data_IF_298800896738
#
_entry.id   IF_298800896738
#
_cell.length_a   1.000
_cell.length_b   1.000
_cell.length_c   1.000
_cell.angle_alpha   90.00
_cell.angle_beta   90.00
_cell.angle_gamma   90.00
#
_symmetry.space_group_name_H-M   'P 1'
#
loop_
_entity.id
_entity.type
_entity.pdbx_description
1 polymer ?
#
# COMPACT_ATOMS: atom_id res chain seq x y z
N UNK A 1 18.74 24.34 -51.76
CA UNK A 1 19.03 24.54 -50.46
C UNK A 1 17.71 23.81 -49.85
N UNK A 2 17.16 22.74 -48.83
CA UNK A 2 15.97 22.57 -48.28
C UNK A 2 15.77 23.21 -47.02
N UNK A 3 14.39 23.99 -47.00
CA UNK A 3 14.57 24.02 -45.69
C UNK A 3 12.62 23.32 -45.52
N UNK A 4 12.63 22.28 -44.73
CA UNK A 4 11.33 21.32 -44.16
C UNK A 4 10.40 22.10 -43.68
N UNK A 5 9.19 22.13 -44.66
CA UNK A 5 8.02 22.54 -43.57
C UNK A 5 7.67 21.14 -42.74
N UNK A 6 7.18 21.99 -41.64
CA UNK A 6 6.67 20.90 -39.95
C UNK A 6 5.27 20.59 -40.77
N UNK A 7 5.02 19.36 -41.20
CA UNK A 7 3.42 19.30 -41.38
C UNK A 7 3.53 18.17 -39.67
N UNK A 8 2.26 19.08 -39.44
CA UNK A 8 1.71 18.81 -38.21
C UNK A 8 0.41 17.97 -39.34
N UNK A 9 0.33 16.18 -38.92
CA UNK A 9 -0.90 15.30 -39.11
C UNK A 9 -1.91 15.67 -38.18
N UNK A 10 -3.38 16.55 -38.61
CA UNK A 10 -4.47 16.32 -38.41
C UNK A 10 -5.07 15.04 -38.90
N UNK A 11 -4.88 14.47 -37.67
CA UNK A 11 -5.56 13.04 -37.40
C UNK A 11 -6.34 13.13 -36.28
N UNK A 12 -7.59 13.54 -36.63
CA UNK A 12 -8.65 13.32 -36.12
C UNK A 12 -9.61 12.50 -36.99
N UNK A 13 -9.40 11.09 -37.21
CA UNK A 13 -9.92 10.20 -37.69
C UNK A 13 -10.50 9.29 -36.74
N UNK A 14 -11.37 9.91 -37.11
CA UNK A 14 -13.13 9.34 -36.19
C UNK A 14 -13.11 8.19 -37.13
N UNK A 15 -13.57 7.12 -35.91
CA UNK A 15 -13.64 5.35 -37.55
C UNK A 15 -15.16 5.10 -37.51
N UNK A 16 -15.32 5.37 -39.52
CA UNK A 16 -16.23 5.15 -39.34
C UNK A 16 -17.25 3.74 -38.95
N UNK A 17 -17.93 3.71 -38.20
CA UNK A 17 -19.29 2.90 -37.83
C UNK A 17 -20.09 2.11 -39.09
N UNK A 18 -19.50 1.23 -39.65
CA UNK A 18 -20.28 0.01 -40.68
C UNK A 18 -21.61 -0.42 -39.59
N UNK A 19 -22.67 0.22 -39.68
CA UNK A 19 -23.98 -0.33 -38.99
C UNK A 19 -24.24 -1.75 -40.21
N UNK A 20 -23.91 -3.04 -39.38
CA UNK A 20 -24.43 -4.19 -39.51
C UNK A 20 -25.70 -4.45 -38.89
N UNK A 21 -26.88 -5.26 -39.55
CA UNK A 21 -27.82 -5.84 -39.15
C UNK A 21 -27.54 -6.72 -37.73
N UNK A 22 -28.02 -6.37 -36.84
CA UNK A 22 -28.25 -7.64 -35.38
C UNK A 22 -28.66 -8.82 -35.61
N UNK A 23 -27.95 -9.91 -35.76
CA UNK A 23 -28.64 -10.88 -36.10
C UNK A 23 -29.06 -11.49 -34.50
N UNK A 24 -30.01 -11.73 -34.18
CA UNK A 24 -30.83 -12.02 -32.95
C UNK A 24 -30.38 -13.56 -32.78
N UNK A 25 -29.55 -13.12 -31.37
CA UNK A 25 -29.02 -14.99 -30.79
C UNK A 25 -30.26 -15.22 -29.64
N UNK A 26 -30.02 -16.31 -30.01
CA UNK A 26 -31.17 -17.19 -28.42
C UNK A 26 -30.76 -16.75 -27.43
N UNK A 27 -32.00 -16.34 -26.32
CA UNK A 27 -31.87 -15.92 -24.63
C UNK A 27 -30.97 -16.60 -24.15
N UNK A 28 -29.85 -16.81 -23.78
CA UNK A 28 -29.18 -17.96 -23.41
C UNK A 28 -29.09 -16.92 -21.53
N UNK A 29 -30.31 -17.62 -20.77
CA UNK A 29 -30.56 -17.34 -19.49
C UNK A 29 -29.25 -17.49 -18.69
N UNK A 30 -28.49 -16.13 -18.24
CA UNK A 30 -27.25 -16.51 -17.55
C UNK A 30 -27.18 -16.53 -15.99
N UNK A 31 -27.61 -17.50 -15.65
CA UNK A 31 -27.76 -17.68 -14.30
C UNK A 31 -26.90 -16.70 -13.51
N UNK A 32 -27.01 -15.90 -12.76
CA UNK A 32 -25.83 -14.95 -12.04
C UNK A 32 -25.06 -15.54 -11.40
N UNK A 33 -23.66 -15.23 -11.15
CA UNK A 33 -22.47 -15.99 -10.69
C UNK A 33 -23.06 -16.27 -9.33
N UNK A 34 -23.30 -17.60 -8.60
CA UNK A 34 -23.06 -18.22 -7.63
C UNK A 34 -21.99 -17.81 -6.73
N UNK A 35 -22.07 -16.43 -6.07
CA UNK A 35 -21.10 -16.01 -4.88
C UNK A 35 -20.78 -16.88 -4.04
N UNK A 36 -19.63 -17.70 -3.83
CA UNK A 36 -19.67 -18.44 -2.44
C UNK A 36 -19.39 -17.32 -1.45
N UNK A 37 -19.99 -17.92 -0.15
CA UNK A 37 -20.38 -17.32 0.94
C UNK A 37 -18.75 -16.86 1.67
N UNK A 38 -18.80 -15.42 1.58
CA UNK A 38 -17.51 -15.40 2.21
C UNK A 38 -17.11 -16.40 3.26
N UNK A 39 -16.04 -16.99 2.98
CA UNK A 39 -15.24 -17.72 4.04
C UNK A 39 -14.59 -17.16 5.42
N UNK A 40 -15.15 -17.17 6.02
CA UNK A 40 -14.93 -16.07 7.30
C UNK A 40 -13.34 -16.40 8.39
N UNK A 41 -13.10 -17.57 7.78
CA UNK A 41 -12.01 -17.86 8.97
C UNK A 41 -10.68 -17.79 8.59
N UNK A 42 -10.85 -18.21 6.64
CA UNK A 42 -9.20 -18.61 6.21
C UNK A 42 -8.43 -17.00 5.25
N UNK A 43 -9.21 -16.35 4.77
CA UNK A 43 -8.66 -15.16 3.99
C UNK A 43 -9.18 -14.41 5.68
N UNK A 44 -9.31 -13.63 6.33
CA UNK A 44 -8.86 -13.05 7.63
C UNK A 44 -7.33 -12.95 7.80
N UNK A 45 -6.91 -14.36 8.03
CA UNK A 45 -5.73 -14.53 8.95
C UNK A 45 -5.05 -14.28 7.74
N UNK A 46 -4.43 -14.83 6.58
CA UNK A 46 -3.48 -13.95 5.82
C UNK A 46 -3.55 -13.35 5.26
N UNK A 47 -4.82 -12.09 5.17
CA UNK A 47 -4.67 -10.93 5.22
C UNK A 47 -4.16 -9.96 6.87
N UNK A 48 -4.12 -10.54 7.69
CA UNK A 48 -3.52 -10.00 9.11
C UNK A 48 -1.74 -10.49 8.69
N UNK A 49 -1.93 -11.91 8.42
CA UNK A 49 -0.28 -11.89 8.10
C UNK A 49 0.28 -11.27 7.04
N UNK A 50 -0.12 -10.29 6.06
CA UNK A 50 -0.09 -9.20 5.05
C UNK A 50 0.18 -8.03 5.61
N UNK A 51 -0.85 -7.70 6.44
CA UNK A 51 -1.06 -6.67 7.31
C UNK A 51 0.41 -6.38 7.93
N UNK A 52 0.33 -7.52 9.16
CA UNK A 52 1.94 -7.65 9.23
C UNK A 52 3.07 -7.32 8.94
N UNK A 53 3.56 -8.11 7.84
CA UNK A 53 4.49 -7.31 6.93
C UNK A 53 4.70 -6.52 6.42
N UNK A 54 3.85 -6.00 6.20
CA UNK A 54 3.58 -4.10 5.50
C UNK A 54 3.84 -3.32 7.01
N UNK A 55 3.19 -3.74 7.80
CA UNK A 55 3.54 -3.12 9.57
C UNK A 55 4.99 -2.81 9.66
N UNK A 56 5.78 -4.15 9.34
CA UNK A 56 6.85 -4.41 9.83
C UNK A 56 8.00 -3.78 8.72
N UNK A 57 7.91 -3.68 8.03
CA UNK A 57 8.50 -2.64 6.70
C UNK A 57 8.10 -1.45 7.12
N UNK A 58 7.01 -1.05 7.50
CA UNK A 58 6.55 0.74 7.37
C UNK A 58 7.10 0.56 8.84
N UNK A 59 7.36 0.27 9.37
CA UNK A 59 8.14 0.39 10.97
C UNK A 59 9.73 0.77 10.78
N UNK A 60 10.12 -0.22 10.13
CA UNK A 60 11.64 -0.05 9.67
C UNK A 60 11.84 1.16 8.78
N UNK A 61 11.05 1.58 7.84
CA UNK A 61 10.60 3.27 7.65
C UNK A 61 11.02 4.53 8.55
N UNK A 62 10.05 3.80 9.54
CA UNK A 62 9.59 5.02 10.43
C UNK A 62 11.00 5.29 11.39
N UNK A 63 12.14 4.13 11.70
CA UNK A 63 12.97 4.52 12.15
C UNK A 63 14.30 5.32 11.49
N UNK A 64 14.01 5.05 10.03
CA UNK A 64 15.02 6.08 9.36
C UNK A 64 14.13 7.02 8.78
N UNK A 65 13.32 7.41 9.43
CA UNK A 65 12.47 8.32 8.52
C UNK A 65 13.26 9.75 8.54
N UNK A 66 13.76 9.89 9.82
CA UNK A 66 14.83 11.94 10.31
C UNK A 66 15.99 11.39 10.05
N UNK A 67 16.46 10.10 9.54
CA UNK A 67 17.72 10.35 9.96
C UNK A 67 18.72 11.18 8.62
N UNK A 68 18.43 11.34 7.69
CA UNK A 68 19.08 12.19 6.64
C UNK A 68 19.09 13.12 7.22
N UNK A 69 18.19 14.48 7.76
CA UNK A 69 17.75 15.39 8.38
C UNK A 69 18.85 15.83 9.92
N UNK A 70 18.81 14.52 10.20
CA UNK A 70 19.65 14.34 11.80
C UNK A 70 21.17 14.31 10.88
N UNK A 71 22.00 13.37 10.35
CA UNK A 71 23.34 13.84 9.58
C UNK A 71 23.16 15.12 9.12
N UNK A 72 22.41 16.26 8.31
CA UNK A 72 22.36 16.96 7.95
C UNK A 72 22.83 17.97 8.99
N UNK A 73 22.19 18.41 9.80
CA UNK A 73 22.55 18.44 11.09
C UNK A 73 23.58 18.66 11.76
N UNK A 74 24.22 17.05 11.86
CA UNK A 74 25.16 16.48 12.28
C UNK A 74 26.34 16.97 11.97
N UNK A 75 26.66 17.24 10.29
CA UNK A 75 27.36 17.41 9.55
C UNK A 75 27.25 19.25 9.29
N UNK A 76 26.54 20.12 10.14
CA UNK A 76 26.69 21.34 10.22
C UNK A 76 25.91 22.44 8.98
N UNK A 77 25.03 21.54 8.26
CA UNK A 77 24.44 22.19 7.54
C UNK A 77 23.51 23.86 7.93
N UNK A 78 23.03 23.40 9.34
CA UNK A 78 22.47 24.94 9.95
C UNK A 78 22.83 24.72 11.27
N UNK A 79 23.49 25.97 11.49
CA UNK A 79 24.03 26.65 13.23
C UNK A 79 23.42 27.78 13.40
N UNK A 80 22.58 27.64 14.86
CA UNK A 80 21.55 28.49 15.14
C UNK A 80 20.94 27.86 16.38
N UNK A 81 20.76 28.78 17.02
CA UNK A 81 19.89 28.50 18.34
C UNK A 81 18.42 27.65 17.89
N UNK A 82 17.97 28.28 17.12
CA UNK A 82 16.67 27.40 16.01
C UNK A 82 17.10 26.15 15.42
N UNK A 83 18.27 25.98 14.83
CA UNK A 83 18.81 25.00 14.46
C UNK A 83 19.55 23.68 15.96
N UNK A 84 19.24 23.94 17.20
CA UNK A 84 19.25 23.06 18.26
C UNK A 84 18.66 22.68 18.51
N UNK A 85 17.44 23.55 18.24
CA UNK A 85 15.60 23.13 18.90
C UNK A 85 15.36 22.61 17.91
N UNK A 86 15.10 22.75 16.51
CA UNK A 86 15.12 21.82 15.38
C UNK A 86 15.77 20.47 15.46
N UNK A 87 17.33 20.06 15.51
CA UNK A 87 17.69 19.11 15.96
C UNK A 87 17.06 17.86 17.24
N UNK A 88 16.69 19.05 17.74
CA UNK A 88 16.50 18.36 19.58
C UNK A 88 14.82 17.87 19.05
N UNK A 89 14.26 18.58 18.41
CA UNK A 89 12.75 18.18 17.82
C UNK A 89 12.84 16.86 16.76
N UNK A 90 13.89 16.53 15.58
CA UNK A 90 14.40 15.87 14.67
C UNK A 90 14.21 14.44 15.74
N UNK A 91 15.31 14.39 16.99
CA UNK A 91 15.01 13.11 17.96
C UNK A 91 14.08 12.69 18.78
N UNK A 92 13.11 13.82 19.25
CA UNK A 92 12.09 13.36 19.80
C UNK A 92 11.11 12.70 19.02
N UNK A 93 11.01 13.65 17.84
CA UNK A 93 10.06 12.96 16.62
C UNK A 93 10.29 11.72 16.04
N UNK A 94 11.96 11.19 15.82
CA UNK A 94 12.28 9.84 15.46
C UNK A 94 11.70 8.83 16.28
N UNK A 95 12.07 9.40 17.59
CA UNK A 95 11.47 8.32 18.98
C UNK A 95 9.95 8.05 18.52
N UNK A 96 9.27 9.08 18.74
CA UNK A 96 7.66 8.75 18.77
C UNK A 96 7.26 7.99 17.35
N UNK A 97 7.78 8.34 16.12
CA UNK A 97 7.61 7.53 14.97
C UNK A 97 7.88 6.19 15.39
N UNK A 98 9.29 5.49 15.89
CA UNK A 98 9.64 4.36 15.70
C UNK A 98 8.67 3.63 16.91
N UNK A 99 8.54 4.20 18.09
CA UNK A 99 7.51 3.49 19.12
C UNK A 99 5.94 3.72 18.65
N UNK A 100 5.55 4.02 18.05
CA UNK A 100 3.91 3.89 17.65
C UNK A 100 4.37 3.54 16.05
N UNK A 101 5.01 3.27 15.56
CA UNK A 101 5.15 2.18 14.29
C UNK A 101 5.31 0.69 15.15
N UNK A 102 6.23 0.62 16.08
CA UNK A 102 6.46 -1.01 16.82
C UNK A 102 4.69 -1.12 17.50
N UNK A 103 4.22 -0.28 17.85
CA UNK A 103 3.07 -0.64 18.87
C UNK A 103 1.61 -0.68 17.92
N UNK A 104 2.01 -0.48 16.43
CA UNK A 104 1.34 -1.22 15.34
C UNK A 104 1.42 -2.39 14.94
N UNK A 105 2.89 -2.73 15.12
CA UNK A 105 3.56 -4.31 14.38
C UNK A 105 2.90 -5.01 15.73
N UNK A 106 3.09 -4.08 17.03
CA UNK A 106 2.69 -5.33 18.42
C UNK A 106 1.16 -5.73 18.38
N UNK A 107 0.29 -4.72 18.36
CA UNK A 107 -1.18 -4.65 17.70
C UNK A 107 -1.17 -6.29 16.51
N UNK A 108 -0.96 -6.19 16.05
CA UNK A 108 -1.43 -7.19 15.09
C UNK A 108 -0.71 -8.58 15.30
N UNK A 109 0.69 -8.44 15.26
CA UNK A 109 1.34 -9.35 16.33
C UNK A 109 0.14 -10.56 17.23
N UNK A 110 -0.43 -9.52 18.26
CA UNK A 110 -0.69 -9.82 19.85
C UNK A 110 -2.33 -10.63 18.87
N UNK A 111 -2.67 -10.33 18.15
CA UNK A 111 -4.35 -10.69 16.99
C UNK A 111 -3.88 -11.24 16.18
N UNK A 112 -2.29 -11.97 15.61
CA UNK A 112 -2.12 -13.55 15.18
C UNK A 112 -2.30 -14.29 15.95
N UNK A 113 -1.22 -14.04 17.30
CA UNK A 113 -1.10 -15.09 18.48
C UNK A 113 -2.68 -15.21 19.12
N UNK A 114 -3.22 -14.54 19.00
CA UNK A 114 -4.20 -15.11 20.35
C UNK A 114 -5.33 -16.33 18.99
N UNK A 115 -5.08 -15.94 17.42
CA UNK A 115 -6.04 -16.87 16.84
C UNK A 115 -4.99 -17.95 16.71
N UNK A 116 -3.97 -18.32 16.40
CA UNK A 116 -2.70 -19.43 16.59
C UNK A 116 -3.25 -20.63 17.49
N UNK A 117 -3.38 -20.06 18.41
CA UNK A 117 -4.19 -21.07 19.75
C UNK A 117 -5.01 -21.75 19.60
N UNK A 118 -6.39 -21.06 18.72
CA UNK A 118 -7.43 -21.81 19.01
C UNK A 118 -7.93 -23.01 17.76
N UNK A 119 -6.43 -22.75 16.94
CA UNK A 119 -6.54 -23.97 15.95
C UNK A 119 -6.16 -25.08 16.59
N UNK A 120 -5.20 -25.51 17.47
CA UNK A 120 -5.01 -26.64 18.53
C UNK A 120 -6.28 -27.38 19.32
N UNK A 121 -7.00 -26.84 19.22
CA UNK A 121 -7.99 -27.75 20.23
C UNK A 121 -9.04 -29.05 19.64
N UNK A 122 -8.77 -29.12 18.45
CA UNK A 122 -9.17 -29.66 17.64
C UNK A 122 -8.53 -30.93 17.29
N UNK A 123 -8.17 -31.85 18.69
CA UNK A 123 -8.10 -33.31 18.98
C UNK A 123 -9.12 -34.45 18.81
N UNK A 124 -9.54 -35.10 17.79
CA UNK A 124 -10.97 -35.89 17.84
C UNK A 124 -10.31 -36.99 19.27
N UNK A 125 -11.24 -37.86 19.88
CA UNK A 125 -11.10 -39.03 20.59
C UNK A 125 -11.20 -40.25 19.79
#
# INVERSE_FOLDING_TARGET
MTDSAHVVPDAFQTPSFETRPLEVQPDIIARPPTIPPPDPGTSSREELEMALQRAQLVAEDCESLFAAAQRAMEDGAWVSRLADEFSNGLTVHARLAGSVAGSCVETIQTALDARGDELLEVRPQ
#
